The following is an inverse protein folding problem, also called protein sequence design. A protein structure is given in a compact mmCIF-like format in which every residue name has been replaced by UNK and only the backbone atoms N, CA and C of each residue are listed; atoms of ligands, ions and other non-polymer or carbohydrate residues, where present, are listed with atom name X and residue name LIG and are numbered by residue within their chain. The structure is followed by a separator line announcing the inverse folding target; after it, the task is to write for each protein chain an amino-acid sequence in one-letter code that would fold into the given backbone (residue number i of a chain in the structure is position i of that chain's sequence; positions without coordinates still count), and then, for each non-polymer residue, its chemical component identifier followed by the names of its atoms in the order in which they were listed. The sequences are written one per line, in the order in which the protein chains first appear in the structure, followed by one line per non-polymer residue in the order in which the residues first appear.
data_IF_006715643289
#
_entry.id   IF_006715643289
#
_cell.length_a   1.000
_cell.length_b   1.000
_cell.length_c   1.000
_cell.angle_alpha   90.00
_cell.angle_beta   90.00
_cell.angle_gamma   90.00
#
_symmetry.space_group_name_H-M   'P 1'
#
loop_
_entity.id
_entity.type
_entity.pdbx_description
1 polymer ?
#
# COMPACT_ATOMS: atom_id res chain seq x y z
N UNK A 1 -24.07 -53.18 -66.31
CA UNK A 1 -23.19 -52.43 -67.08
C UNK A 1 -23.55 -50.58 -66.86
N UNK A 2 -24.25 -50.36 -67.74
CA UNK A 2 -23.86 -48.58 -67.62
C UNK A 2 -24.50 -48.11 -66.34
N UNK A 3 -25.79 -48.45 -66.07
CA UNK A 3 -26.46 -47.89 -64.77
C UNK A 3 -25.69 -48.09 -63.65
N UNK A 4 -25.18 -49.97 -62.92
CA UNK A 4 -24.51 -49.89 -62.51
C UNK A 4 -23.28 -49.44 -62.02
N UNK A 5 -21.85 -48.59 -63.10
CA UNK A 5 -21.24 -47.68 -62.86
C UNK A 5 -22.00 -46.19 -62.89
N UNK A 6 -23.33 -45.65 -63.59
CA UNK A 6 -23.31 -44.74 -63.02
C UNK A 6 -23.69 -44.43 -61.58
N UNK A 7 -24.53 -45.86 -60.95
CA UNK A 7 -24.58 -45.49 -59.33
C UNK A 7 -23.21 -45.51 -58.78
N UNK A 8 -22.41 -46.25 -59.52
CA UNK A 8 -21.00 -46.30 -58.40
C UNK A 8 -20.53 -45.21 -58.40
N UNK A 9 -20.33 -44.38 -59.40
CA UNK A 9 -19.73 -42.63 -59.39
C UNK A 9 -20.62 -41.71 -59.21
N UNK A 10 -22.06 -42.00 -58.88
CA UNK A 10 -22.41 -41.19 -57.99
C UNK A 10 -22.45 -41.88 -56.51
N UNK A 11 -22.39 -42.60 -55.81
CA UNK A 11 -21.98 -43.15 -54.81
C UNK A 11 -19.94 -42.67 -53.98
N UNK A 12 -19.88 -42.24 -55.13
CA UNK A 12 -18.14 -42.13 -55.17
C UNK A 12 -18.42 -40.08 -54.74
N UNK A 13 -19.10 -39.63 -55.45
CA UNK A 13 -19.01 -38.45 -55.41
C UNK A 13 -19.43 -37.93 -54.34
N UNK A 14 -20.70 -38.43 -53.90
CA UNK A 14 -21.36 -38.39 -53.08
C UNK A 14 -20.30 -38.74 -51.08
N UNK A 15 -19.42 -39.50 -51.60
CA UNK A 15 -17.88 -40.39 -50.51
C UNK A 15 -17.49 -39.37 -50.69
N UNK A 16 -16.87 -38.08 -51.69
CA UNK A 16 -16.41 -37.64 -51.48
C UNK A 16 -16.62 -36.14 -50.61
N UNK A 17 -18.16 -35.53 -51.27
CA UNK A 17 -18.39 -34.33 -50.75
C UNK A 17 -18.70 -34.97 -49.51
N UNK A 18 -18.49 -35.71 -48.55
CA UNK A 18 -18.83 -36.07 -47.05
C UNK A 18 -17.69 -36.18 -46.78
N UNK A 19 -16.24 -36.50 -47.06
CA UNK A 19 -15.17 -36.24 -47.21
C UNK A 19 -14.87 -34.66 -46.75
N UNK A 20 -15.00 -34.35 -47.93
CA UNK A 20 -14.49 -32.70 -48.46
C UNK A 20 -14.83 -31.96 -46.86
N UNK A 21 -16.55 -32.33 -46.43
CA UNK A 21 -17.10 -31.98 -45.33
C UNK A 21 -16.52 -32.31 -44.30
N UNK A 22 -16.26 -33.24 -44.02
CA UNK A 22 -15.81 -33.75 -43.01
C UNK A 22 -13.96 -33.41 -42.28
N UNK A 23 -13.27 -33.23 -43.55
CA UNK A 23 -12.20 -32.36 -43.00
C UNK A 23 -12.15 -30.87 -43.60
N UNK A 24 -13.32 -30.33 -43.78
CA UNK A 24 -13.22 -28.69 -43.49
C UNK A 24 -13.89 -28.20 -42.01
N UNK A 25 -14.83 -29.65 -41.79
CA UNK A 25 -14.77 -28.98 -39.87
C UNK A 25 -13.39 -29.49 -39.16
N UNK A 26 -12.67 -30.83 -39.55
CA UNK A 26 -11.52 -30.82 -38.84
C UNK A 26 -10.47 -29.86 -38.32
N UNK A 27 -10.33 -29.43 -40.08
CA UNK A 27 -9.57 -28.10 -39.80
C UNK A 27 -9.82 -27.19 -39.38
N UNK A 28 -11.20 -26.59 -39.13
CA UNK A 28 -11.75 -25.45 -38.40
C UNK A 28 -11.49 -25.90 -37.04
N UNK A 29 -12.16 -27.13 -36.65
CA UNK A 29 -11.76 -27.80 -35.31
C UNK A 29 -10.89 -27.31 -34.82
N UNK A 30 -9.29 -27.75 -35.65
CA UNK A 30 -8.13 -27.53 -35.22
C UNK A 30 -7.46 -26.47 -35.21
N UNK A 31 -7.51 -25.45 -35.75
CA UNK A 31 -7.55 -24.00 -36.20
C UNK A 31 -8.06 -23.19 -34.69
N UNK A 32 -9.03 -23.81 -34.24
CA UNK A 32 -10.25 -23.33 -32.83
C UNK A 32 -9.25 -23.82 -31.50
N UNK A 33 -8.56 -24.94 -31.71
CA UNK A 33 -7.98 -25.82 -30.56
C UNK A 33 -6.40 -25.22 -30.35
N UNK A 34 -5.85 -24.82 -31.94
CA UNK A 34 -4.59 -24.00 -31.90
C UNK A 34 -4.59 -22.79 -31.06
N UNK A 35 -5.54 -21.58 -31.65
CA UNK A 35 -5.71 -20.41 -31.47
C UNK A 35 -5.97 -20.31 -29.70
N UNK A 36 -6.70 -21.62 -28.92
CA UNK A 36 -7.34 -21.65 -27.96
C UNK A 36 -5.68 -21.96 -26.99
N UNK A 37 -5.04 -23.09 -27.42
CA UNK A 37 -3.59 -23.66 -26.93
C UNK A 37 -2.92 -22.15 -26.55
N UNK A 38 -2.69 -21.53 -27.52
CA UNK A 38 -1.80 -20.01 -27.62
C UNK A 38 -2.43 -19.25 -26.47
N UNK A 39 -3.73 -19.05 -26.32
CA UNK A 39 -4.65 -17.96 -25.69
C UNK A 39 -3.67 -18.75 -23.93
N UNK A 40 -3.75 -20.32 -23.63
CA UNK A 40 -3.35 -20.38 -22.60
C UNK A 40 -2.25 -20.55 -21.97
N UNK A 41 -1.30 -20.45 -22.91
CA UNK A 41 0.17 -20.40 -23.16
C UNK A 41 0.61 -19.18 -22.70
N UNK A 42 -0.22 -17.73 -23.27
CA UNK A 42 -0.08 -16.60 -23.13
C UNK A 42 -0.42 -15.98 -21.66
N UNK A 43 -2.08 -16.16 -21.06
CA UNK A 43 -2.26 -16.17 -19.74
C UNK A 43 -0.95 -17.27 -18.84
N UNK A 44 -0.61 -18.08 -19.15
CA UNK A 44 -0.12 -19.06 -17.93
C UNK A 44 1.24 -17.96 -17.86
N UNK A 45 1.90 -17.42 -18.55
CA UNK A 45 3.30 -16.63 -18.70
C UNK A 45 2.78 -15.32 -17.68
N UNK A 46 1.47 -14.92 -18.14
CA UNK A 46 1.41 -13.70 -17.26
C UNK A 46 1.09 -13.50 -15.99
N UNK A 47 0.45 -15.21 -15.48
CA UNK A 47 0.10 -15.42 -14.25
C UNK A 47 1.66 -15.49 -13.29
N UNK A 48 2.14 -16.35 -14.13
CA UNK A 48 4.33 -16.82 -13.67
C UNK A 48 4.55 -15.35 -13.29
N UNK A 49 4.64 -14.06 -14.03
CA UNK A 49 5.09 -13.39 -14.21
C UNK A 49 4.39 -12.70 -12.79
N UNK A 50 3.48 -12.73 -12.84
CA UNK A 50 2.33 -11.93 -11.71
C UNK A 50 2.98 -12.58 -10.38
N UNK A 51 3.15 -13.79 -10.32
CA UNK A 51 3.27 -15.06 -9.20
C UNK A 51 4.90 -14.63 -8.67
N UNK A 52 5.81 -14.32 -9.84
CA UNK A 52 7.36 -14.48 -9.20
C UNK A 52 7.10 -12.87 -8.09
N UNK A 53 6.35 -11.60 -8.69
CA UNK A 53 6.19 -10.50 -8.31
C UNK A 53 5.74 -10.64 -7.21
N UNK A 54 4.50 -11.10 -6.81
CA UNK A 54 4.35 -11.50 -5.25
C UNK A 54 4.61 -12.24 -4.40
N UNK A 55 6.25 -12.85 -4.63
CA UNK A 55 7.27 -13.29 -3.84
C UNK A 55 6.60 -14.21 -2.58
N UNK A 56 5.70 -15.31 -3.34
CA UNK A 56 5.01 -16.24 -2.55
C UNK A 56 6.10 -17.18 -1.91
N UNK A 57 5.60 -17.69 -0.97
CA UNK A 57 6.88 -18.22 -0.20
C UNK A 57 6.93 -19.73 -0.46
N UNK A 58 6.26 -20.20 -1.13
CA UNK A 58 6.02 -21.78 -2.44
C UNK A 58 6.75 -20.73 -3.92
N UNK A 59 7.42 -21.29 -4.34
CA UNK A 59 7.79 -20.90 -5.37
C UNK A 59 6.53 -21.83 -6.78
N UNK A 60 6.00 -20.93 -6.36
CA UNK A 60 4.81 -21.61 -7.78
C UNK A 60 4.88 -21.16 -9.03
N UNK A 61 5.35 -22.27 -9.71
CA UNK A 61 5.03 -21.56 -11.49
C UNK A 61 4.23 -22.90 -11.73
N UNK A 62 3.18 -22.12 -13.22
CA UNK A 62 2.22 -23.01 -14.04
C UNK A 62 3.26 -23.58 -14.67
N UNK A 63 3.18 -24.76 -14.98
CA UNK A 63 3.54 -25.46 -16.21
C UNK A 63 2.41 -26.07 -16.67
N UNK A 64 2.60 -26.16 -18.00
CA UNK A 64 1.79 -26.72 -19.28
C UNK A 64 2.35 -27.92 -19.34
N UNK A 65 1.40 -29.01 -19.10
CA UNK A 65 1.16 -30.36 -19.66
C UNK A 65 0.49 -30.85 -20.56
N UNK A 66 0.25 -30.67 -21.75
CA UNK A 66 -0.37 -31.51 -22.86
C UNK A 66 -0.87 -32.68 -23.16
N UNK A 67 -0.44 -33.23 -22.40
CA UNK A 67 -1.13 -34.84 -21.80
C UNK A 67 -2.10 -35.03 -20.72
N UNK A 68 -2.04 -33.34 -20.00
CA UNK A 68 -2.90 -33.22 -18.69
C UNK A 68 -4.75 -34.19 -18.99
N UNK A 69 -5.40 -34.78 -18.09
CA UNK A 69 -6.66 -34.99 -18.90
C UNK A 69 -7.21 -34.07 -17.76
N UNK A 70 -7.12 -33.17 -17.02
CA UNK A 70 -7.49 -32.79 -16.01
C UNK A 70 -7.12 -31.31 -16.55
N UNK A 71 -7.78 -30.10 -15.96
CA UNK A 71 -7.15 -28.60 -15.89
C UNK A 71 -6.12 -28.55 -14.52
N UNK A 72 -6.27 -29.17 -13.82
CA UNK A 72 -5.56 -28.97 -12.41
C UNK A 72 -4.28 -30.33 -12.99
N UNK A 73 -3.82 -31.16 -13.67
CA UNK A 73 -2.72 -31.77 -14.28
C UNK A 73 -2.15 -30.64 -15.71
N UNK A 74 -3.04 -29.81 -16.54
CA UNK A 74 -2.96 -29.34 -17.75
C UNK A 74 -1.89 -28.12 -17.18
N UNK A 75 -2.04 -28.07 -16.10
CA UNK A 75 -1.96 -26.47 -15.77
C UNK A 75 -0.58 -26.37 -14.44
N UNK A 76 -0.58 -27.79 -13.99
CA UNK A 76 0.36 -28.08 -13.66
C UNK A 76 0.71 -27.64 -11.94
N UNK A 77 -0.71 -27.31 -11.62
CA UNK A 77 -0.89 -26.38 -9.98
C UNK A 77 -1.91 -26.45 -9.73
N UNK A 78 -2.42 -27.35 -8.74
CA UNK A 78 -3.72 -27.12 -8.16
C UNK A 78 -4.14 -25.21 -7.38
N UNK A 79 -4.80 -24.77 -8.59
CA UNK A 79 -5.14 -23.56 -7.85
C UNK A 79 -5.86 -23.38 -6.63
N UNK A 80 -7.22 -24.48 -6.79
CA UNK A 80 -8.57 -24.32 -5.36
C UNK A 80 -7.36 -24.58 -4.11
N UNK A 81 -6.45 -25.53 -4.25
CA UNK A 81 -5.52 -25.88 -2.85
C UNK A 81 -4.71 -25.59 -2.41
N UNK A 82 -4.18 -24.96 -3.35
CA UNK A 82 -2.29 -24.62 -3.13
C UNK A 82 -2.24 -23.13 -3.34
N UNK A 83 -2.58 -22.59 -4.81
CA UNK A 83 -2.35 -21.03 -4.85
C UNK A 83 -3.16 -20.28 -4.24
N UNK A 84 -4.95 -20.32 -4.38
CA UNK A 84 -5.78 -19.86 -3.70
C UNK A 84 -5.52 -19.46 -2.11
N UNK A 85 -4.98 -20.87 -1.31
CA UNK A 85 -4.89 -20.40 0.37
C UNK A 85 -3.59 -19.31 0.36
N UNK A 86 -2.31 -19.83 -0.79
CA UNK A 86 -1.19 -19.12 -0.42
C UNK A 86 -1.67 -17.49 -0.74
N UNK A 87 -2.25 -16.95 -1.86
CA UNK A 87 -2.75 -16.02 -2.13
C UNK A 87 -3.44 -15.23 -1.02
N UNK A 88 -4.87 -15.95 -0.32
CA UNK A 88 -5.72 -15.74 0.38
C UNK A 88 -4.60 -15.32 2.00
N UNK A 89 -3.47 -16.32 2.12
CA UNK A 89 -2.89 -15.83 3.20
C UNK A 89 -1.81 -14.75 3.29
N UNK A 90 -1.26 -14.60 2.11
CA UNK A 90 -0.52 -13.11 1.79
C UNK A 90 -1.03 -12.15 2.03
N UNK A 91 -2.34 -12.26 1.85
CA UNK A 91 -3.48 -10.62 1.63
C UNK A 91 -3.86 -10.57 2.98
N UNK A 92 -3.75 -11.52 3.89
CA UNK A 92 -4.13 -11.41 5.36
C UNK A 92 -2.88 -10.89 6.35
N UNK A 93 -1.85 -11.34 5.47
CA UNK A 93 -0.68 -10.72 6.75
C UNK A 93 -0.54 -9.63 6.27
N UNK A 94 -0.52 -8.90 4.54
CA UNK A 94 -0.42 -7.44 4.04
C UNK A 94 -1.46 -6.67 5.01
N UNK A 95 -2.65 -6.87 5.49
CA UNK A 95 -4.20 -6.61 5.94
C UNK A 95 -3.68 -6.15 7.29
N UNK A 96 -3.04 -7.04 7.70
CA UNK A 96 -2.52 -7.23 9.14
C UNK A 96 -0.97 -6.06 9.58
N UNK A 97 -0.39 -6.21 8.23
CA UNK A 97 1.12 -4.89 8.40
C UNK A 97 0.24 -4.23 7.88
N UNK A 98 -0.48 -3.41 7.17
CA UNK A 98 -0.96 -2.00 6.93
C UNK A 98 -1.43 -1.73 7.99
N UNK A 99 -2.43 -2.64 8.89
CA UNK A 99 -3.24 -2.11 9.93
C UNK A 99 -2.19 -1.52 10.98
N UNK A 100 -1.58 -2.65 11.34
CA UNK A 100 -0.66 -2.32 12.47
C UNK A 100 0.42 -1.39 12.33
N UNK A 101 0.93 -1.03 11.15
CA UNK A 101 1.48 0.54 10.89
C UNK A 101 1.02 1.37 11.24
N UNK A 102 -0.43 1.73 10.20
CA UNK A 102 -1.50 2.45 10.71
C UNK A 102 -1.86 2.88 11.97
N UNK A 103 -1.80 2.03 13.11
CA UNK A 103 -2.33 1.86 13.99
C UNK A 103 -1.25 2.50 14.76
N UNK A 104 0.22 2.29 14.65
CA UNK A 104 1.57 2.87 14.76
C UNK A 104 1.72 4.15 14.49
N UNK A 105 1.61 4.86 13.49
CA UNK A 105 1.56 5.79 12.80
C UNK A 105 0.61 6.58 13.29
N UNK A 106 -0.76 7.20 13.85
CA UNK A 106 -1.21 7.30 14.41
C UNK A 106 -1.40 7.61 15.74
N UNK A 107 -0.32 6.11 16.62
CA UNK A 107 0.12 6.86 18.33
C UNK A 107 0.99 7.60 18.00
N UNK A 108 1.71 7.57 17.08
CA UNK A 108 3.25 8.73 16.79
C UNK A 108 2.54 10.04 16.82
N UNK A 109 1.55 9.83 15.92
CA UNK A 109 1.03 11.50 15.71
C UNK A 109 0.34 12.11 16.88
N UNK A 110 -0.20 11.37 17.64
CA UNK A 110 -0.51 11.56 18.61
C UNK A 110 0.55 12.11 19.86
N UNK A 111 1.53 11.39 20.23
CA UNK A 111 2.57 11.44 21.05
C UNK A 111 3.24 13.06 20.45
N UNK A 112 3.26 13.29 19.29
CA UNK A 112 4.33 14.33 18.30
C UNK A 112 3.14 15.56 19.13
N UNK A 113 1.66 15.92 18.69
CA UNK A 113 1.24 16.83 19.32
C UNK A 113 1.05 16.72 20.86
N UNK A 114 0.89 16.14 21.43
CA UNK A 114 0.95 16.19 22.85
C UNK A 114 2.80 16.55 23.08
N UNK A 115 3.61 16.27 22.53
CA UNK A 115 4.64 16.72 22.89
C UNK A 115 5.31 18.06 22.48
N UNK A 116 4.46 18.63 21.45
CA UNK A 116 4.66 20.21 20.62
C UNK A 116 3.65 21.09 21.92
N UNK A 117 2.68 20.70 22.71
CA UNK A 117 1.36 21.52 23.56
C UNK A 117 2.89 21.56 24.79
N UNK A 118 3.28 20.17 25.09
CA UNK A 118 4.04 20.30 26.28
C UNK A 118 5.40 21.28 26.33
N UNK A 119 5.81 21.26 25.02
CA UNK A 119 7.06 21.83 24.94
C UNK A 119 6.50 23.46 24.92
N UNK A 120 5.57 23.98 24.35
CA UNK A 120 5.05 25.32 24.02
C UNK A 120 4.29 25.57 25.35
N UNK A 121 3.96 24.88 26.60
CA UNK A 121 3.67 25.14 27.80
C UNK A 121 5.33 25.63 28.75
N UNK A 122 6.01 24.29 28.53
CA UNK A 122 7.19 25.23 29.01
C UNK A 122 8.08 26.39 28.67
N UNK A 123 7.77 26.09 27.14
CA UNK A 123 8.41 27.61 26.67
C UNK A 123 7.74 29.06 27.50
N UNK A 124 6.08 28.60 27.61
CA UNK A 124 5.68 30.00 27.98
C UNK A 124 5.72 30.38 29.61
N UNK A 125 5.99 29.25 30.27
CA UNK A 125 6.41 29.07 31.74
C UNK A 125 7.45 29.95 31.97
N UNK A 126 8.76 29.47 30.91
CA UNK A 126 10.19 30.07 31.04
C UNK A 126 9.78 31.72 31.00
N UNK A 127 9.31 31.86 29.96
CA UNK A 127 8.93 33.28 29.75
C UNK A 127 8.32 34.57 30.70
N UNK A 128 7.97 33.42 31.89
CA UNK A 128 7.00 34.54 32.61
C UNK A 128 7.92 34.66 34.11
N UNK A 129 8.19 33.14 34.24
CA UNK A 129 9.10 33.20 35.23
C UNK A 129 10.15 34.30 35.19
N UNK A 130 10.94 34.40 33.82
CA UNK A 130 11.81 35.47 33.66
C UNK A 130 10.95 37.27 33.80
N UNK A 131 9.75 37.16 33.45
CA UNK A 131 9.52 38.11 32.91
C UNK A 131 9.23 38.57 34.67
N UNK A 132 8.75 38.16 35.85
CA UNK A 132 8.54 37.73 37.14
C UNK A 132 9.29 38.61 37.77
N UNK A 133 10.88 37.61 37.47
CA UNK A 133 12.16 37.96 37.58
C UNK A 133 12.60 39.63 37.77
N UNK A 134 12.11 40.02 36.28
CA UNK A 134 12.50 41.42 35.81
C UNK A 134 11.76 42.77 36.39
N UNK A 135 10.15 42.25 36.32
CA UNK A 135 9.54 42.69 37.63
C UNK A 135 9.46 42.72 39.01
N UNK A 136 10.28 42.13 39.73
CA UNK A 136 10.74 42.05 41.04
C UNK A 136 11.92 43.07 41.37
N UNK A 137 12.73 43.13 40.14
CA UNK A 137 14.27 43.32 40.00
C UNK A 137 13.73 45.23 39.77
N UNK A 138 12.76 45.29 38.88
CA UNK A 138 12.18 46.71 38.58
C UNK A 138 11.84 47.48 40.14
N UNK A 139 11.18 46.37 40.63
CA UNK A 139 10.45 47.22 41.86
C UNK A 139 11.31 47.55 43.33
N UNK A 140 12.31 46.57 42.90
CA UNK A 140 13.41 46.77 44.48
C UNK A 140 14.29 48.06 43.89
N UNK A 141 14.87 48.12 42.59
CA UNK A 141 15.36 49.59 41.74
C UNK A 141 13.92 50.18 42.26
N UNK A 142 12.84 50.82 42.00
CA UNK A 142 12.18 52.04 42.16
C UNK A 142 12.01 51.64 43.73
N UNK A 143 11.90 51.34 44.78
CA UNK A 143 11.83 51.60 46.14
C UNK A 143 13.33 51.82 46.88
N UNK A 144 14.66 51.64 46.28
CA UNK A 144 15.69 52.13 46.51
C UNK A 144 15.77 52.97 45.84
N UNK A 145 15.27 53.80 44.60
CA UNK A 145 15.37 54.84 44.26
C UNK A 145 14.69 55.94 44.90
N UNK A 146 13.36 56.17 45.42
CA UNK A 146 12.54 56.22 46.40
C UNK A 146 12.82 56.71 47.65
N UNK A 147 14.19 55.84 48.05
CA UNK A 147 14.37 55.74 49.49
C UNK A 147 15.95 56.87 49.29
N UNK A 148 16.24 56.27 48.44
CA UNK A 148 17.39 57.87 48.27
C UNK A 148 16.91 59.16 48.18
N UNK A 149 15.79 59.34 47.12
CA UNK A 149 15.50 60.91 46.76
C UNK A 149 14.78 61.76 48.26
N UNK A 150 14.49 60.42 48.54
CA UNK A 150 13.68 61.15 50.38
C UNK A 150 14.46 61.68 51.30
N UNK A 151 15.82 60.27 51.48
CA UNK A 151 16.84 60.73 52.04
C UNK A 151 18.24 62.45 51.78
N UNK A 152 17.60 62.43 50.35
CA UNK A 152 18.36 63.86 49.62
C UNK A 152 17.46 64.55 50.08
N UNK A 153 15.91 64.73 50.06
CA UNK A 153 15.18 65.45 50.63
C UNK A 153 15.09 65.87 51.86
N UNK A 154 15.30 64.87 52.75
CA UNK A 154 15.30 65.34 54.60
C UNK A 154 16.66 66.49 54.38
N UNK A 155 17.64 65.86 53.67
CA UNK A 155 19.28 66.63 53.88
C UNK A 155 19.26 68.38 53.47
N UNK A 156 18.08 68.41 52.21
CA UNK A 156 17.94 69.84 51.90
C UNK A 156 16.93 70.09 52.69
N UNK A 157 15.51 69.40 53.22
CA UNK A 157 15.10 70.63 54.65
C UNK A 157 15.57 70.73 55.83
N UNK A 158 16.94 69.94 56.40
CA UNK A 158 17.45 70.37 57.25
C UNK A 158 18.06 71.44 57.12
N UNK A 159 19.25 71.55 56.01
CA UNK A 159 19.64 72.83 55.24
C UNK A 159 19.16 73.93 55.39
N UNK A 160 17.99 74.11 54.93
CA UNK A 160 16.90 74.94 54.96
C UNK A 160 16.60 75.44 56.75
N UNK A 161 15.88 74.22 57.12
CA UNK A 161 16.17 75.06 58.66
C UNK A 161 17.24 75.57 59.33
N UNK A 162 18.08 75.51 58.91
CA UNK A 162 19.04 75.98 59.96
C UNK A 162 20.12 76.91 59.62
N UNK A 163 19.42 77.70 58.28
CA UNK A 163 18.96 78.93 57.54
C UNK A 163 18.45 79.92 57.99
N UNK A 164 17.45 79.93 58.88
CA UNK A 164 16.35 80.78 59.21
C UNK A 164 16.57 80.75 60.97
#
# INVERSE_FOLDING_TARGET
MMWEMQTVESDIAEGESRRNEMSGKAWKLNSEIEGKLMEIEALTEQCNQAIRKLKLRNHFQLVLDINGSSAAEVIGINYKDLLKPALNALAEEAKKAIFSNTKKRINLQKQSYDNDIFIEGKRAGAQLDLLKKEMEDHASRCASKVKKTKEVLAIKEQQMVDLF
#
